data_IF_531236983309
#
_entry.id   IF_531236983309
#
_cell.length_a   1.000
_cell.length_b   1.000
_cell.length_c   1.000
_cell.angle_alpha   90.00
_cell.angle_beta   90.00
_cell.angle_gamma   90.00
#
_symmetry.space_group_name_H-M   'P 1'
#
loop_
_entity.id
_entity.type
_entity.pdbx_description
1 polymer ?
#
# COMPACT_ATOMS: atom_id res chain seq x y z
N UNK A 1 21.60 38.28 36.81
CA UNK A 1 22.26 37.49 36.30
C UNK A 1 21.06 36.85 35.04
N UNK A 2 21.34 36.66 34.00
CA UNK A 2 20.24 35.70 33.27
C UNK A 2 20.72 34.49 32.64
N UNK A 3 19.34 33.84 33.13
CA UNK A 3 19.60 32.51 33.20
C UNK A 3 19.36 32.14 31.44
N UNK A 4 20.59 31.45 30.97
CA UNK A 4 20.50 31.35 29.47
C UNK A 4 19.11 29.80 29.33
N UNK A 5 18.24 30.06 29.06
CA UNK A 5 17.91 28.84 28.76
C UNK A 5 18.28 27.77 26.96
N UNK A 6 18.94 26.67 27.66
CA UNK A 6 18.58 26.10 26.46
C UNK A 6 17.73 25.86 26.28
N UNK A 7 17.04 25.20 24.65
CA UNK A 7 16.50 25.04 24.09
C UNK A 7 16.98 23.59 23.13
N UNK A 8 16.70 22.73 24.02
CA UNK A 8 17.13 21.38 23.44
C UNK A 8 15.88 21.33 21.82
N UNK A 9 16.58 21.56 20.88
CA UNK A 9 15.71 21.40 19.74
C UNK A 9 15.76 19.50 19.23
N UNK A 10 15.28 18.46 19.71
CA UNK A 10 14.91 17.32 19.40
C UNK A 10 14.57 17.05 17.89
N UNK A 11 15.87 17.04 17.20
CA UNK A 11 15.23 16.35 15.72
C UNK A 11 14.46 15.36 15.57
N UNK A 12 13.00 16.08 15.67
CA UNK A 12 12.45 15.37 14.69
C UNK A 12 12.93 14.11 13.67
N UNK A 13 13.05 13.16 13.58
CA UNK A 13 13.51 12.29 12.39
C UNK A 13 12.08 12.38 11.86
N UNK A 14 12.61 13.14 9.77
CA UNK A 14 11.44 13.00 9.55
C UNK A 14 11.83 11.68 8.87
N UNK A 15 10.03 11.01 9.12
CA UNK A 15 10.00 9.11 8.71
C UNK A 15 10.50 9.28 7.09
N UNK A 16 11.52 8.39 6.96
CA UNK A 16 12.11 8.02 5.79
C UNK A 16 11.53 7.68 4.39
N UNK A 17 11.25 8.90 3.79
CA UNK A 17 10.14 8.36 2.48
C UNK A 17 11.03 7.23 1.59
N UNK A 18 10.06 5.84 1.73
CA UNK A 18 9.96 4.95 0.92
C UNK A 18 9.37 4.00 -0.52
N UNK A 19 9.98 4.37 -1.40
CA UNK A 19 8.77 3.07 -2.81
C UNK A 19 8.47 1.98 -2.32
N UNK A 20 7.25 2.19 -2.64
CA UNK A 20 6.35 0.93 -2.52
C UNK A 20 5.93 0.43 -3.68
N UNK A 21 5.43 -1.25 -3.82
CA UNK A 21 4.97 -1.74 -5.22
C UNK A 21 3.88 -1.73 -4.41
N UNK A 22 2.48 -0.52 -4.53
CA UNK A 22 0.89 -1.50 -3.96
C UNK A 22 0.55 -2.19 -5.07
N UNK A 23 0.57 -4.03 -4.73
CA UNK A 23 -0.10 -4.70 -5.71
C UNK A 23 -1.92 -4.80 -5.04
N UNK A 24 -2.50 -4.77 -6.35
CA UNK A 24 -3.90 -4.97 -5.39
C UNK A 24 -4.33 -6.37 -6.98
N UNK A 25 -5.23 -7.57 -6.23
CA UNK A 25 -5.99 -8.02 -6.73
C UNK A 25 -7.14 -7.61 -6.59
N UNK A 26 -8.34 -7.20 -7.70
CA UNK A 26 -9.24 -6.87 -7.13
C UNK A 26 -10.21 -8.13 -8.45
N UNK A 27 -11.29 -8.73 -7.23
CA UNK A 27 -12.52 -9.76 -7.57
C UNK A 27 -13.07 -9.32 -8.91
N UNK A 28 -13.49 -9.68 -9.47
CA UNK A 28 -14.54 -9.23 -10.71
C UNK A 28 -15.41 -9.65 -10.15
N UNK A 29 -16.42 -8.84 -10.63
CA UNK A 29 -18.22 -8.50 -10.12
C UNK A 29 -18.02 -8.21 -8.39
N UNK A 30 -17.66 -7.96 -7.64
CA UNK A 30 -17.11 -8.04 -6.60
C UNK A 30 -16.43 -6.97 -6.02
N UNK A 31 -16.71 -5.83 -5.11
CA UNK A 31 -16.01 -4.82 -4.02
C UNK A 31 -14.54 -5.36 -3.31
N UNK A 32 -14.49 -6.85 -3.29
CA UNK A 32 -13.63 -7.30 -2.82
C UNK A 32 -12.50 -7.51 -3.19
N UNK A 33 -11.72 -6.64 -2.36
CA UNK A 33 -9.87 -6.63 -3.11
C UNK A 33 -9.29 -6.97 -1.98
N UNK A 34 -7.93 -7.67 -2.20
CA UNK A 34 -6.81 -7.83 -1.56
C UNK A 34 -5.05 -6.94 -1.94
N UNK A 35 -4.93 -6.89 -1.07
CA UNK A 35 -3.47 -5.70 -1.51
C UNK A 35 -2.57 -5.74 -0.68
N UNK A 36 -1.36 -5.79 -1.12
CA UNK A 36 0.21 -5.68 0.10
C UNK A 36 1.24 -4.72 -0.73
N UNK A 37 1.97 -4.04 0.08
CA UNK A 37 2.89 -3.39 0.42
C UNK A 37 3.86 -3.68 0.24
N UNK A 38 5.25 -3.64 -1.39
CA UNK A 38 6.36 -3.91 -1.27
C UNK A 38 7.19 -3.15 -1.88
N UNK A 39 8.36 -3.38 -0.30
CA UNK A 39 9.42 -2.70 -0.27
C UNK A 39 10.52 -3.06 -0.72
N UNK A 40 11.61 -2.21 -1.77
CA UNK A 40 12.59 -3.35 -2.32
C UNK A 40 13.89 -1.84 -1.76
N UNK A 41 14.68 -2.09 -0.91
CA UNK A 41 15.35 -1.16 -0.38
C UNK A 41 16.39 -0.86 -1.81
N UNK A 42 16.94 -1.78 -2.94
CA UNK A 42 17.28 -1.01 -4.29
C UNK A 42 16.29 -0.16 -5.44
N UNK A 43 15.29 0.09 -4.76
CA UNK A 43 14.56 0.94 -5.71
C UNK A 43 14.12 1.89 -4.93
N UNK A 44 14.89 3.11 -5.12
CA UNK A 44 14.83 4.50 -4.48
C UNK A 44 13.62 5.56 -5.01
N UNK A 45 13.69 5.16 -6.00
CA UNK A 45 12.76 6.35 -7.15
C UNK A 45 11.17 6.01 -8.07
N UNK A 46 10.20 6.26 -7.77
CA UNK A 46 9.45 5.79 -8.56
C UNK A 46 9.38 4.96 -10.05
N UNK A 47 10.24 5.84 -11.10
CA UNK A 47 10.95 5.41 -11.82
C UNK A 47 11.38 3.94 -11.95
N UNK A 48 12.05 3.50 -10.91
CA UNK A 48 12.87 2.46 -10.44
C UNK A 48 11.86 1.38 -10.79
N UNK A 49 10.64 1.78 -9.43
CA UNK A 49 9.44 0.91 -9.57
C UNK A 49 8.64 0.79 -10.79
N UNK A 50 8.02 1.19 -11.57
CA UNK A 50 7.30 1.42 -12.76
C UNK A 50 8.01 0.82 -13.66
N UNK A 51 9.83 0.71 -13.74
CA UNK A 51 10.68 -0.11 -14.65
C UNK A 51 10.43 -1.69 -14.22
N UNK A 52 10.56 -2.26 -12.79
CA UNK A 52 10.35 -3.13 -12.04
C UNK A 52 8.75 -4.06 -12.40
N UNK A 53 7.96 -3.20 -12.36
CA UNK A 53 6.40 -3.73 -12.85
C UNK A 53 7.08 -3.85 -14.12
N UNK A 54 6.83 -3.13 -15.22
CA UNK A 54 7.36 -3.49 -16.68
C UNK A 54 7.72 -4.50 -16.94
N UNK A 55 8.86 -4.62 -16.13
CA UNK A 55 9.68 -6.07 -16.56
C UNK A 55 8.88 -7.57 -15.94
N UNK A 56 8.41 -7.03 -15.05
CA UNK A 56 7.71 -8.20 -13.88
C UNK A 56 6.64 -8.67 -15.05
N UNK A 57 5.73 -7.40 -15.62
CA UNK A 57 4.70 -8.24 -16.41
C UNK A 57 5.14 -8.40 -17.82
N UNK A 58 6.30 -8.12 -18.11
CA UNK A 58 6.46 -8.63 -19.30
C UNK A 58 7.43 -9.92 -19.72
N UNK A 59 7.67 -10.68 -19.00
CA UNK A 59 8.94 -11.58 -18.69
C UNK A 59 8.28 -12.28 -17.66
N UNK A 60 6.81 -12.14 -16.93
CA UNK A 60 6.24 -13.01 -15.95
C UNK A 60 7.64 -13.21 -14.62
N UNK A 61 8.68 -12.33 -14.55
CA UNK A 61 9.65 -13.09 -13.57
C UNK A 61 9.31 -11.77 -12.72
N UNK A 62 9.22 -12.08 -11.67
CA UNK A 62 9.03 -10.71 -10.43
C UNK A 62 10.34 -10.28 -9.49
N UNK A 63 11.97 -10.08 -10.25
CA UNK A 63 12.95 -10.45 -9.94
C UNK A 63 12.79 -9.30 -8.59
N UNK A 64 12.51 -8.33 -8.39
CA UNK A 64 13.06 -6.75 -7.93
C UNK A 64 11.44 -6.94 -6.43
N UNK A 65 10.11 -7.68 -7.16
CA UNK A 65 8.96 -7.45 -6.03
C UNK A 65 8.49 -8.75 -5.88
N UNK A 66 8.72 -9.81 -5.39
CA UNK A 66 8.84 -11.12 -5.85
C UNK A 66 7.47 -11.04 -5.03
N UNK A 67 6.09 -11.72 -5.54
CA UNK A 67 5.13 -11.85 -4.61
C UNK A 67 4.33 -12.80 -5.07
N UNK A 68 3.70 -13.83 -4.52
CA UNK A 68 2.69 -14.86 -4.79
C UNK A 68 1.39 -14.67 -4.88
N UNK A 69 0.48 -13.76 -5.35
CA UNK A 69 -0.48 -13.81 -5.59
C UNK A 69 -1.86 -15.23 -5.86
N UNK A 70 -2.31 -15.46 -4.35
CA UNK A 70 -3.12 -16.88 -4.58
C UNK A 70 -4.06 -16.80 -5.02
N UNK A 71 -4.15 -16.85 -6.13
CA UNK A 71 -5.20 -16.61 -7.46
C UNK A 71 -6.15 -17.78 -7.25
N UNK A 72 -5.18 -19.25 -7.27
CA UNK A 72 -5.85 -20.35 -6.98
C UNK A 72 -7.12 -20.35 -5.90
N UNK A 73 -6.81 -19.49 -5.29
CA UNK A 73 -7.84 -19.43 -4.36
C UNK A 73 -9.35 -18.90 -4.03
N UNK A 74 -9.51 -18.20 -5.37
CA UNK A 74 -10.33 -17.68 -5.80
C UNK A 74 -11.24 -18.18 -6.64
N UNK A 75 -11.64 -19.58 -6.27
CA UNK A 75 -12.45 -20.46 -6.67
C UNK A 75 -13.71 -20.44 -7.50
N UNK A 76 -14.13 -19.63 -8.52
CA UNK A 76 -15.35 -19.74 -9.06
C UNK A 76 -15.48 -18.14 -9.18
N UNK A 77 -14.37 -17.30 -9.67
CA UNK A 77 -14.01 -15.80 -9.17
C UNK A 77 -13.04 -15.74 -10.28
N UNK A 78 -13.19 -15.10 -11.36
CA UNK A 78 -11.84 -13.93 -12.12
C UNK A 78 -11.39 -12.76 -11.36
N UNK A 79 -10.25 -12.67 -11.79
CA UNK A 79 -9.64 -11.48 -11.00
C UNK A 79 -8.47 -10.17 -11.90
N UNK A 80 -8.56 -9.14 -11.73
CA UNK A 80 -7.14 -8.48 -12.26
C UNK A 80 -6.04 -7.78 -11.38
N UNK A 81 -5.52 -7.54 -11.27
CA UNK A 81 -4.00 -7.21 -10.74
C UNK A 81 -4.01 -5.74 -11.06
N UNK A 82 -3.93 -5.18 -10.62
CA UNK A 82 -3.29 -3.61 -10.47
C UNK A 82 -2.09 -3.19 -9.92
N UNK A 83 -1.08 -2.87 -10.35
CA UNK A 83 -0.09 -2.53 -9.88
C UNK A 83 0.08 -0.91 -9.82
N UNK A 84 0.44 -0.41 -8.37
CA UNK A 84 0.65 1.16 -8.50
C UNK A 84 2.25 1.50 -7.66
N UNK A 85 2.90 2.44 -8.32
CA UNK A 85 4.05 2.63 -7.60
C UNK A 85 3.55 4.04 -6.77
N UNK A 86 4.34 3.54 -5.70
CA UNK A 86 3.91 4.95 -4.61
C UNK A 86 5.05 5.36 -3.39
N UNK A 87 5.08 6.46 -3.21
CA UNK A 87 6.28 7.16 -1.62
C UNK A 87 5.32 7.19 -0.33
N UNK A 88 5.92 6.32 0.11
CA UNK A 88 4.97 6.61 1.42
C UNK A 88 6.27 7.12 2.64
N UNK A 89 5.34 7.52 4.12
CA UNK A 89 6.07 7.92 5.22
C UNK A 89 5.72 6.91 6.41
N UNK A 90 4.76 6.20 5.83
CA UNK A 90 4.48 4.97 6.32
C UNK A 90 5.13 3.77 6.34
N UNK A 91 5.77 3.16 7.27
CA UNK A 91 6.45 1.70 6.88
C UNK A 91 5.18 0.56 6.99
N UNK A 92 5.13 -0.58 6.25
CA UNK A 92 4.50 -1.72 6.83
C UNK A 92 5.69 -2.88 6.96
N UNK A 93 5.01 -4.01 7.70
CA UNK A 93 5.73 -4.96 7.98
C UNK A 93 5.98 -6.04 6.78
N UNK A 94 7.21 -6.67 6.75
CA UNK A 94 7.04 -7.56 5.44
C UNK A 94 6.46 -8.30 5.02
N UNK A 95 5.87 -8.37 3.86
CA UNK A 95 5.05 -9.33 3.03
C UNK A 95 5.47 -10.95 3.66
N UNK A 96 4.87 -11.58 4.05
CA UNK A 96 4.71 -13.36 3.75
C UNK A 96 3.32 -13.98 3.36
N UNK A 97 3.85 -14.47 2.40
CA UNK A 97 2.51 -15.65 2.04
C UNK A 97 2.01 -16.30 2.77
N UNK A 98 0.82 -15.93 3.21
CA UNK A 98 0.19 -16.29 4.34
C UNK A 98 -1.72 -16.23 4.12
N UNK A 99 -2.04 -17.36 4.24
CA UNK A 99 -3.88 -17.69 4.21
C UNK A 99 -4.44 -16.05 4.35
N UNK A 100 -4.49 -15.30 4.81
CA UNK A 100 -5.32 -14.42 6.04
C UNK A 100 -5.12 -13.07 5.62
N UNK A 101 -5.76 -12.32 4.40
CA UNK A 101 -5.91 -11.16 4.56
C UNK A 101 -7.08 -11.07 5.24
N UNK A 102 -6.78 -10.87 6.72
CA UNK A 102 -7.75 -10.08 6.95
C UNK A 102 -7.57 -9.02 8.19
N UNK A 103 -6.92 -8.21 7.10
CA UNK A 103 -7.13 -6.54 7.74
C UNK A 103 -7.63 -5.63 6.90
N UNK A 104 -8.74 -5.00 7.29
CA UNK A 104 -9.31 -4.60 6.41
C UNK A 104 -8.48 -2.63 5.88
N UNK A 105 -8.15 -2.64 4.92
CA UNK A 105 -7.59 -0.84 4.88
C UNK A 105 -8.31 -0.38 4.07
N UNK A 106 -8.11 1.28 4.38
CA UNK A 106 -8.12 2.24 3.31
C UNK A 106 -7.47 2.55 2.69
N UNK A 107 -6.84 2.60 1.49
CA UNK A 107 -5.75 2.92 0.76
C UNK A 107 -5.99 3.92 -0.16
N UNK A 108 -5.06 4.85 -0.17
CA UNK A 108 -5.33 6.14 -1.11
C UNK A 108 -3.46 6.34 -1.66
N UNK A 109 -3.81 6.33 -3.03
CA UNK A 109 -2.37 6.98 -3.40
C UNK A 109 -2.86 7.78 -4.82
N UNK A 110 -2.37 9.19 -4.43
CA UNK A 110 -2.86 10.71 -4.83
C UNK A 110 -2.25 10.65 -5.92
N UNK A 111 -2.25 11.93 -6.79
CA UNK A 111 -1.76 12.29 -8.17
C UNK A 111 0.06 12.72 -7.93
N UNK A 112 0.07 12.74 -6.90
CA UNK A 112 1.69 12.49 -6.31
C UNK A 112 2.32 11.52 -6.52
N UNK A 113 1.94 10.19 -6.46
CA UNK A 113 1.76 8.84 -6.16
C UNK A 113 1.90 9.02 -4.63
N UNK A 114 1.15 9.90 -3.45
CA UNK A 114 2.07 9.67 -2.25
C UNK A 114 0.59 8.59 -1.56
N UNK A 115 1.42 7.45 -0.99
CA UNK A 115 0.35 6.12 -0.50
C UNK A 115 0.26 6.69 0.96
N UNK A 116 -0.93 6.43 1.36
CA UNK A 116 -1.62 6.93 2.63
C UNK A 116 -2.45 5.63 3.07
N UNK A 117 -2.38 4.46 3.94
CA UNK A 117 -3.16 3.51 4.18
C UNK A 117 -3.47 3.71 5.87
N UNK A 118 -4.96 3.53 6.09
CA UNK A 118 -5.53 3.85 7.63
C UNK A 118 -6.12 2.30 7.63
N UNK A 119 -6.31 1.39 8.59
CA UNK A 119 -6.52 0.67 9.28
C UNK A 119 -8.06 0.44 9.59
N UNK A 120 -9.23 -0.14 9.22
CA UNK A 120 -10.72 -0.14 9.30
C UNK A 120 -10.73 -1.26 10.28
N UNK A 121 -11.72 -1.26 10.96
CA UNK A 121 -12.17 -2.78 12.04
C UNK A 121 -13.36 -3.97 11.02
N UNK A 122 -13.31 -3.36 9.65
CA UNK A 122 -13.88 -4.16 8.77
C UNK A 122 -14.18 -3.13 7.53
N UNK A 123 -14.33 -4.11 6.34
CA UNK A 123 -14.44 -4.33 4.91
C UNK A 123 -15.73 -3.09 5.22
N UNK A 124 -16.76 -3.88 5.37
CA UNK A 124 -18.29 -2.49 6.19
C UNK A 124 -17.95 -1.27 6.36
N UNK A 125 -16.77 -0.82 7.11
CA UNK A 125 -16.44 0.35 7.75
C UNK A 125 -15.79 1.49 6.85
N UNK A 126 -14.75 0.40 6.24
CA UNK A 126 -13.95 1.01 5.12
C UNK A 126 -14.66 1.50 3.73
N UNK A 127 -15.80 0.78 3.44
CA UNK A 127 -16.73 1.18 2.28
C UNK A 127 -17.23 2.14 2.67
N UNK A 128 -18.01 2.21 4.37
CA UNK A 128 -18.75 3.68 4.72
C UNK A 128 -17.79 4.90 4.91
N UNK A 129 -16.66 4.93 5.05
CA UNK A 129 -15.80 6.03 5.20
C UNK A 129 -14.99 6.35 4.66
N UNK A 130 -14.86 5.27 3.11
CA UNK A 130 -14.75 5.78 1.56
C UNK A 130 -16.27 6.54 0.58
N UNK A 131 -17.46 6.11 1.37
CA UNK A 131 -18.61 7.18 0.74
C UNK A 131 -18.81 8.24 0.91
N UNK A 132 -17.96 8.54 2.62
CA UNK A 132 -18.36 9.72 3.60
C UNK A 132 -17.60 10.52 2.71
N UNK A 133 -16.12 10.53 1.93
CA UNK A 133 -15.30 11.24 1.17
C UNK A 133 -15.82 12.56 0.39
N UNK A 134 -15.58 13.02 0.19
CA UNK A 134 -15.62 14.15 -1.22
C UNK A 134 -15.23 13.74 -2.02
N UNK A 135 -16.30 13.54 -3.43
CA UNK A 135 -15.75 12.75 -4.68
C UNK A 135 -14.36 12.50 -5.35
N UNK A 136 -13.80 13.79 -5.14
CA UNK A 136 -12.62 13.62 -5.81
C UNK A 136 -11.33 12.98 -5.03
N UNK A 137 -11.96 12.99 -3.24
CA UNK A 137 -11.10 12.14 -2.62
C UNK A 137 -11.05 10.49 -2.41
N UNK A 138 -12.55 10.27 -3.17
CA UNK A 138 -12.85 9.25 -3.35
C UNK A 138 -11.75 8.58 -4.79
N UNK A 139 -11.58 9.39 -5.80
CA UNK A 139 -10.82 8.69 -6.96
C UNK A 139 -9.54 8.31 -7.14
N UNK A 140 -9.10 8.49 -5.25
CA UNK A 140 -7.90 7.95 -5.45
C UNK A 140 -7.64 7.16 -4.43
N UNK A 141 -9.20 6.42 -3.94
CA UNK A 141 -8.92 5.56 -2.70
C UNK A 141 -9.82 4.29 -2.64
N UNK A 142 -9.63 3.17 -1.95
CA UNK A 142 -9.97 2.05 -2.25
C UNK A 142 -9.90 1.26 -1.08
N UNK A 143 -10.60 0.27 -0.75
CA UNK A 143 -10.83 -0.48 0.40
C UNK A 143 -10.45 -1.93 0.05
N UNK A 144 -9.64 -2.39 0.54
CA UNK A 144 -8.62 -3.58 0.37
C UNK A 144 -8.57 -4.36 1.51
N UNK A 145 -8.37 -6.08 1.46
CA UNK A 145 -8.05 -6.66 2.72
C UNK A 145 -6.37 -6.94 2.54
N UNK A 146 -6.14 -6.48 3.30
CA UNK A 146 -4.41 -6.90 3.65
C UNK A 146 -4.18 -7.57 4.41
N UNK A 147 -2.58 -8.54 4.75
CA UNK A 147 -2.27 -9.26 5.73
C UNK A 147 -0.59 -8.53 6.44
N UNK A 148 -0.65 -7.48 6.05
CA UNK A 148 0.85 -6.56 6.66
C UNK A 148 0.11 -5.56 7.64
N UNK A 149 1.28 -5.27 8.39
CA UNK A 149 1.26 -4.47 9.51
C UNK A 149 1.29 -2.96 8.95
N UNK A 150 0.80 -1.45 9.66
CA UNK A 150 1.21 -0.40 9.38
C UNK A 150 2.13 -0.35 11.01
N UNK A 151 3.41 -0.05 10.46
CA UNK A 151 4.63 -0.01 11.62
C UNK A 151 4.15 1.64 12.44
N UNK A 152 4.58 1.13 13.65
CA UNK A 152 4.83 2.53 14.35
C UNK A 152 5.94 3.82 13.64
#
# INVERSE_FOLDING_TARGET
MLALGLLLALPTQAAEQRVYLVATMQLDGSSLAQSIFLHEPGITELEGCREAVRAGQRDRDWQKYHHIFRSDRFKGFSGHMQYRCAISDQQFSSWQDGPRYNRSYLIGVDEHSKLNVERTSSQAQCRAQLRALPAARQAHRFCAMGNQQIMP
#
